data_IF_384191517638
#
_entry.id   IF_384191517638
#
_cell.length_a   1.000
_cell.length_b   1.000
_cell.length_c   1.000
_cell.angle_alpha   90.00
_cell.angle_beta   90.00
_cell.angle_gamma   90.00
#
_symmetry.space_group_name_H-M   'P 1'
#
loop_
_entity.id
_entity.type
_entity.pdbx_description
1 polymer ?
#
# COMPACT_ATOMS: atom_id res chain seq x y z
N UNK A 1 -6.73 -14.53 -6.75
CA UNK A 1 -5.90 -13.17 -6.22
C UNK A 1 -7.00 -12.15 -6.04
N UNK A 2 -7.05 -11.63 -4.53
CA UNK A 2 -7.90 -10.20 -4.14
C UNK A 2 -6.61 -9.89 -4.50
N UNK A 3 -7.44 -8.70 -5.32
CA UNK A 3 -6.30 -7.43 -4.87
C UNK A 3 -6.84 -6.41 -3.95
N UNK A 4 -5.99 -6.02 -3.75
CA UNK A 4 -5.88 -5.17 -2.08
C UNK A 4 -5.02 -3.97 -2.41
N UNK A 5 -5.63 -2.99 -1.72
CA UNK A 5 -4.76 -1.83 -0.93
C UNK A 5 -5.14 -1.41 -0.10
N UNK A 6 -3.85 -0.94 0.60
CA UNK A 6 -3.82 -0.25 1.37
C UNK A 6 -3.91 1.60 2.06
N UNK A 7 -5.07 1.60 2.55
CA UNK A 7 -4.96 3.16 2.64
C UNK A 7 -4.99 3.63 4.26
N UNK A 8 -3.63 4.45 3.97
CA UNK A 8 -3.26 5.39 5.45
C UNK A 8 -1.95 4.05 5.37
N UNK A 9 -0.82 4.19 5.46
CA UNK A 9 0.45 3.85 5.38
C UNK A 9 1.50 4.45 6.40
N UNK A 10 1.10 4.43 7.80
CA UNK A 10 2.05 4.76 8.88
C UNK A 10 2.01 3.78 9.41
N UNK A 11 2.33 3.94 11.30
CA UNK A 11 3.05 2.82 11.47
C UNK A 11 2.68 1.14 11.35
N UNK A 12 1.22 0.92 11.29
CA UNK A 12 0.75 -0.26 11.48
C UNK A 12 0.43 -0.29 10.26
N UNK A 13 0.10 0.96 8.89
CA UNK A 13 -0.37 0.02 7.94
C UNK A 13 0.78 -0.39 6.84
N UNK A 14 1.71 0.22 7.09
CA UNK A 14 2.73 -0.41 6.76
C UNK A 14 2.84 -2.33 6.82
N UNK A 15 2.56 -2.16 8.07
CA UNK A 15 2.64 -3.84 8.02
C UNK A 15 1.71 -4.45 7.74
N UNK A 16 0.70 -3.92 7.53
CA UNK A 16 -0.43 -4.64 6.59
C UNK A 16 -0.14 -4.40 5.14
N UNK A 17 0.73 -3.49 4.24
CA UNK A 17 0.93 -3.76 3.06
C UNK A 17 1.91 -4.67 2.66
N UNK A 18 2.96 -4.72 3.57
CA UNK A 18 4.11 -5.85 3.62
C UNK A 18 3.34 -7.23 3.81
N UNK A 19 2.76 -7.53 4.70
CA UNK A 19 1.92 -8.62 4.91
C UNK A 19 0.77 -9.01 3.33
N UNK A 20 0.44 -8.30 2.90
CA UNK A 20 -0.84 -8.07 1.60
C UNK A 20 0.71 -8.38 0.41
N UNK A 21 1.46 -7.74 0.54
CA UNK A 21 2.34 -8.11 -0.62
C UNK A 21 2.92 -9.68 -0.93
N UNK A 22 3.06 -10.14 0.83
CA UNK A 22 3.49 -11.41 0.69
C UNK A 22 2.76 -12.56 0.43
N UNK A 23 1.21 -12.39 0.64
CA UNK A 23 0.23 -13.30 0.55
C UNK A 23 -0.23 -13.81 -0.39
N UNK A 24 -0.10 -14.94 -0.96
CA UNK A 24 -0.02 -15.88 -2.28
C UNK A 24 -2.01 -15.22 -2.71
N UNK A 25 -2.81 -15.43 -1.71
CA UNK A 25 -4.07 -15.11 -2.41
C UNK A 25 -4.12 -13.80 -2.25
N UNK A 26 -3.09 -12.85 -2.45
CA UNK A 26 -3.37 -11.22 -2.11
C UNK A 26 -2.38 -10.80 -3.82
N UNK A 27 -3.56 -9.67 -3.97
CA UNK A 27 -2.31 -8.95 -5.48
C UNK A 27 -2.59 -7.54 -4.23
N UNK A 28 -1.51 -7.00 -4.17
CA UNK A 28 -1.17 -5.61 -2.98
C UNK A 28 -0.95 -4.63 -4.71
N UNK A 29 -2.36 -3.69 -4.70
CA UNK A 29 -2.30 -2.99 -6.06
C UNK A 29 -2.14 -1.69 -6.07
N UNK A 30 -1.77 -1.46 -4.49
CA UNK A 30 -1.22 0.18 -4.24
C UNK A 30 -1.45 -0.07 -2.99
N UNK A 31 -0.79 1.51 -2.47
CA UNK A 31 -0.85 2.32 -1.46
C UNK A 31 -1.20 3.61 -1.28
N UNK A 32 -2.15 3.89 -0.29
CA UNK A 32 -2.80 5.16 -0.15
C UNK A 32 -2.36 6.09 0.63
N UNK A 33 -2.18 7.07 0.96
CA UNK A 33 -1.76 7.95 2.10
C UNK A 33 -1.43 9.42 1.74
N UNK A 34 -2.36 10.43 2.72
CA UNK A 34 -2.31 11.95 2.38
C UNK A 34 -1.14 12.27 2.90
N UNK A 35 -0.04 11.93 3.19
CA UNK A 35 1.36 12.39 3.77
C UNK A 35 2.11 11.49 2.36
N UNK A 36 2.05 12.47 1.27
CA UNK A 36 3.09 11.63 -0.12
C UNK A 36 4.25 11.32 0.27
N UNK A 37 5.32 11.71 1.17
CA UNK A 37 6.42 11.30 1.49
C UNK A 37 6.44 10.20 1.94
N UNK A 38 5.23 9.71 3.30
CA UNK A 38 5.39 8.56 3.78
C UNK A 38 5.38 7.51 2.95
N UNK A 39 3.84 8.20 2.27
CA UNK A 39 3.25 6.62 1.49
C UNK A 39 4.43 6.53 0.52
N UNK A 40 4.78 7.51 -0.43
CA UNK A 40 5.99 7.26 -1.84
C UNK A 40 7.20 5.93 -1.07
N UNK A 41 7.36 6.36 0.21
CA UNK A 41 8.39 5.48 0.74
C UNK A 41 7.79 4.19 0.87
N UNK A 42 7.02 3.91 1.65
CA UNK A 42 6.27 2.58 1.37
C UNK A 42 5.92 1.61 0.23
N UNK A 43 5.50 2.35 -0.61
CA UNK A 43 5.14 1.81 -2.05
C UNK A 43 6.62 1.43 -2.45
N UNK A 44 7.87 2.81 -2.53
CA UNK A 44 9.15 2.02 -2.92
C UNK A 44 9.85 0.83 -2.08
N UNK A 45 9.38 0.87 -1.16
CA UNK A 45 9.86 -0.47 -0.20
C UNK A 45 9.42 -1.68 -0.49
N UNK A 46 7.68 -1.75 -0.74
CA UNK A 46 7.20 -2.70 -0.97
C UNK A 46 7.48 -3.49 -2.68
N UNK A 47 7.18 -2.23 -3.66
CA UNK A 47 7.70 -2.35 -5.31
C UNK A 47 5.90 -2.12 -5.80
N UNK A 48 5.16 -1.38 -5.04
CA UNK A 48 3.61 -1.20 -5.34
C UNK A 48 3.70 -0.09 -5.72
N UNK A 49 2.48 0.78 -6.67
CA UNK A 49 2.04 2.32 -6.90
C UNK A 49 1.67 2.97 -5.50
N UNK A 50 1.55 4.10 -5.50
CA UNK A 50 1.62 5.11 -4.33
C UNK A 50 0.31 6.04 -4.96
N UNK A 51 -0.77 6.08 -4.62
CA UNK A 51 -1.58 7.42 -4.50
C UNK A 51 -1.79 8.03 -3.35
N UNK A 52 -2.61 9.45 -4.00
CA UNK A 52 -2.76 10.35 -2.58
C UNK A 52 -4.01 10.16 -2.43
N UNK A 53 -5.20 9.56 -3.24
CA UNK A 53 -6.39 9.52 -3.14
C UNK A 53 -6.73 8.12 -3.64
N UNK A 54 -7.80 7.74 -2.73
CA UNK A 54 -8.03 6.08 -2.72
C UNK A 54 -9.05 6.06 -3.69
N UNK A 55 -9.52 7.02 -4.50
CA UNK A 55 -10.81 6.79 -5.89
C UNK A 55 -9.70 6.68 -6.84
N UNK A 56 -8.20 6.83 -6.68
CA UNK A 56 -7.57 6.35 -7.35
C UNK A 56 -6.56 4.84 -7.82
N UNK A 57 -7.11 4.40 -6.85
CA UNK A 57 -6.49 2.98 -6.60
C UNK A 57 -7.38 1.42 -6.91
#
# INVERSE_FOLDING_TARGET
MLKTAVIGVGYLGRFHAQKYAALAESELVGVVDVDSVQGQKVADEIGVPFFNDFHEV
#
